data_IF_172074029061
#
_entry.id   IF_172074029061
#
_cell.length_a   1.000
_cell.length_b   1.000
_cell.length_c   1.000
_cell.angle_alpha   90.00
_cell.angle_beta   90.00
_cell.angle_gamma   90.00
#
_symmetry.space_group_name_H-M   'P 1'
#
loop_
_entity.id
_entity.type
_entity.pdbx_description
1 polymer ?
#
# COMPACT_ATOMS: atom_id res chain seq x y z
N UNK A 1 9.38 8.56 -29.61
CA UNK A 1 8.85 9.57 -30.09
C UNK A 1 7.57 9.51 -29.17
N UNK A 2 7.19 10.66 -27.94
CA UNK A 2 6.34 10.25 -27.38
C UNK A 2 5.09 11.17 -27.69
N UNK A 3 3.65 10.86 -27.66
CA UNK A 3 2.57 11.88 -28.11
C UNK A 3 1.76 12.06 -26.45
N UNK A 4 2.38 13.10 -26.33
CA UNK A 4 1.67 13.60 -25.29
C UNK A 4 0.18 13.88 -25.65
N UNK A 5 -1.06 13.19 -24.90
CA UNK A 5 -2.00 14.05 -25.16
C UNK A 5 -2.56 14.55 -23.39
N UNK A 6 -2.38 16.28 -23.75
CA UNK A 6 -2.74 16.78 -22.34
C UNK A 6 -4.58 17.33 -22.42
N UNK A 7 -5.30 16.55 -21.30
CA UNK A 7 -6.49 17.00 -21.04
C UNK A 7 -6.87 18.04 -19.42
N UNK A 8 -7.48 18.93 -20.40
CA UNK A 8 -7.63 19.97 -19.11
C UNK A 8 -8.97 19.81 -18.64
N UNK A 9 -8.97 19.78 -17.37
CA UNK A 9 -9.73 20.11 -16.56
C UNK A 9 -9.59 20.89 -15.42
N UNK A 10 -10.62 21.78 -14.85
CA UNK A 10 -10.59 23.11 -14.27
C UNK A 10 -9.82 23.19 -12.71
N UNK A 11 -8.72 24.01 -13.03
CA UNK A 11 -7.17 24.80 -12.42
C UNK A 11 -6.78 23.51 -11.37
N UNK A 12 -6.69 22.43 -11.98
CA UNK A 12 -5.52 21.23 -11.34
C UNK A 12 -4.93 20.71 -12.39
N UNK A 13 -3.98 21.13 -12.62
CA UNK A 13 -2.97 20.31 -13.59
C UNK A 13 -2.78 18.53 -13.05
N UNK A 14 -4.07 17.69 -13.76
CA UNK A 14 -3.62 16.81 -13.81
C UNK A 14 -2.87 15.62 -15.08
N UNK A 15 -1.34 15.73 -14.40
CA UNK A 15 -0.73 15.09 -15.15
C UNK A 15 -0.78 13.55 -14.89
N UNK A 16 -1.19 13.33 -16.55
CA UNK A 16 -1.49 11.69 -16.51
C UNK A 16 -0.11 10.77 -16.57
N UNK A 17 0.85 11.49 -15.84
CA UNK A 17 2.62 10.74 -15.50
C UNK A 17 3.13 11.72 -15.04
N UNK A 18 3.34 11.85 -13.27
CA UNK A 18 3.58 11.32 -12.44
C UNK A 18 4.26 10.18 -12.61
N UNK A 19 5.21 9.52 -12.78
CA UNK A 19 5.61 8.28 -12.57
C UNK A 19 4.22 7.65 -11.53
N UNK A 20 3.41 6.59 -11.60
CA UNK A 20 2.73 6.28 -10.45
C UNK A 20 3.17 5.87 -9.39
N UNK A 21 4.58 5.67 -9.42
CA UNK A 21 5.60 5.52 -8.18
C UNK A 21 5.80 6.45 -7.73
N UNK A 22 5.81 7.77 -7.87
CA UNK A 22 5.83 8.80 -6.84
C UNK A 22 5.33 8.89 -5.61
N UNK A 23 3.72 9.12 -5.79
CA UNK A 23 3.37 9.92 -4.92
C UNK A 23 2.75 8.05 -3.60
N UNK A 24 3.11 8.17 -2.38
CA UNK A 24 3.01 7.44 -1.54
C UNK A 24 1.76 6.15 -1.58
N UNK A 25 0.67 7.37 -1.63
CA UNK A 25 -0.74 6.61 -1.72
C UNK A 25 -1.29 5.67 -2.89
N UNK A 26 -0.47 6.06 -4.26
CA UNK A 26 -0.46 5.53 -4.79
C UNK A 26 0.32 4.25 -5.49
N UNK A 27 1.23 4.27 -4.70
CA UNK A 27 1.95 2.84 -4.18
C UNK A 27 1.46 1.83 -3.55
N UNK A 28 0.85 2.37 -2.24
CA UNK A 28 0.34 1.47 -1.54
C UNK A 28 -0.95 1.17 -2.53
N UNK A 29 -1.65 1.99 -2.61
CA UNK A 29 -2.86 1.43 -3.76
C UNK A 29 -2.89 0.29 -4.62
N UNK A 30 -1.57 0.50 -5.38
CA UNK A 30 -0.89 -0.05 -6.50
C UNK A 30 -0.62 -1.77 -5.94
N UNK A 31 -0.08 -1.87 -4.56
CA UNK A 31 0.31 -3.02 -4.01
C UNK A 31 -1.34 -3.81 -3.05
N UNK A 32 -1.70 -3.02 -2.81
CA UNK A 32 -3.13 -3.84 -2.57
C UNK A 32 -4.09 -4.17 -3.50
N UNK A 33 -3.99 -3.53 -4.78
CA UNK A 33 -5.13 -3.64 -5.97
C UNK A 33 -5.39 -5.30 -5.76
N UNK A 34 -4.51 -6.33 -6.29
CA UNK A 34 -4.86 -7.56 -6.11
C UNK A 34 -5.67 -8.13 -5.48
N UNK A 35 -5.74 -7.34 -4.15
CA UNK A 35 -6.43 -8.33 -2.82
C UNK A 35 -7.92 -7.62 -3.05
N UNK A 36 -7.82 -5.98 -3.26
CA UNK A 36 -9.25 -5.33 -3.37
C UNK A 36 -10.11 -5.97 -4.55
N UNK A 37 -9.45 -6.20 -6.16
CA UNK A 37 -10.09 -6.84 -7.22
C UNK A 37 -10.69 -8.20 -6.70
N UNK A 38 -9.95 -8.87 -5.96
CA UNK A 38 -10.57 -10.41 -5.77
C UNK A 38 -11.76 -10.27 -4.75
N UNK A 39 -11.70 -9.53 -3.93
CA UNK A 39 -12.40 -9.28 -2.51
C UNK A 39 -13.59 -8.42 -3.57
N UNK A 40 -14.01 -7.16 -4.80
CA UNK A 40 -14.53 -7.12 -5.43
C UNK A 40 -15.56 -8.17 -6.15
N UNK A 41 -14.65 -9.18 -6.94
CA UNK A 41 -15.13 -10.38 -7.15
C UNK A 41 -16.20 -11.15 -6.37
N UNK A 42 -15.24 -11.07 -5.36
CA UNK A 42 -16.36 -11.95 -4.56
C UNK A 42 -16.85 -11.32 -3.62
N UNK A 43 -17.46 -9.72 -3.87
CA UNK A 43 -18.95 -8.84 -3.29
C UNK A 43 -18.33 -8.73 -1.76
N UNK A 44 -17.25 -8.61 -1.07
CA UNK A 44 -16.15 -8.74 -0.18
C UNK A 44 -15.35 -7.39 0.36
N UNK A 45 -15.83 -6.83 -0.93
CA UNK A 45 -14.96 -5.06 -1.02
C UNK A 45 -15.52 -3.98 0.88
N UNK A 46 -16.84 -4.25 1.34
CA UNK A 46 -16.84 -3.42 2.62
C UNK A 46 -15.82 -4.19 3.71
N UNK A 47 -15.62 -5.27 3.92
CA UNK A 47 -14.71 -6.41 4.45
C UNK A 47 -12.84 -6.24 3.93
N UNK A 48 -12.54 -6.11 2.47
CA UNK A 48 -11.80 -5.08 2.35
C UNK A 48 -11.33 -4.21 2.79
N UNK A 49 -12.21 -3.25 3.07
CA UNK A 49 -11.62 -1.93 3.17
C UNK A 49 -11.40 -1.43 5.46
N UNK A 50 -12.45 -2.75 5.51
CA UNK A 50 -11.86 -2.79 7.39
C UNK A 50 -10.68 -3.57 7.69
N UNK A 51 -10.19 -4.37 6.45
CA UNK A 51 -9.05 -4.83 6.63
C UNK A 51 -8.06 -3.74 6.46
N UNK A 52 -7.98 -3.55 5.36
CA UNK A 52 -6.87 -2.31 4.92
C UNK A 52 -6.91 -1.27 5.52
N UNK A 53 -7.74 -0.39 5.89
CA UNK A 53 -7.51 0.85 6.84
C UNK A 53 -6.49 0.85 7.90
N UNK A 54 -6.28 -0.24 8.58
CA UNK A 54 -5.06 -0.52 9.67
C UNK A 54 -3.82 -0.37 9.05
N UNK A 55 -4.18 -1.45 7.85
CA UNK A 55 -2.65 -1.22 7.31
C UNK A 55 -1.84 0.23 6.63
N UNK A 56 -3.03 1.05 6.02
CA UNK A 56 -3.08 2.29 5.57
C UNK A 56 -2.63 3.56 6.80
N UNK A 57 -2.99 3.72 7.92
CA UNK A 57 -2.87 3.93 9.33
C UNK A 57 -1.25 3.33 9.64
N UNK A 58 -0.98 1.72 9.44
CA UNK A 58 0.38 2.02 10.25
C UNK A 58 1.11 2.55 9.23
N UNK A 59 1.05 2.94 7.71
CA UNK A 59 1.88 2.84 6.52
C UNK A 59 2.25 4.37 7.06
N UNK A 60 0.72 5.26 6.96
CA UNK A 60 0.51 6.71 6.70
C UNK A 60 0.09 7.03 8.36
N UNK A 61 1.10 7.07 9.63
CA UNK A 61 0.15 7.35 10.83
C UNK A 61 -0.17 9.17 10.80
N UNK A 62 0.84 9.62 10.15
CA UNK A 62 -0.42 11.42 10.02
C UNK A 62 -1.13 11.62 8.90
N UNK A 63 -1.71 10.63 8.19
CA UNK A 63 -2.41 10.61 7.15
C UNK A 63 -3.88 11.37 7.68
N UNK A 64 -4.49 12.49 7.15
CA UNK A 64 -5.85 13.23 7.38
C UNK A 64 -6.66 12.19 6.67
N UNK A 65 -8.34 12.09 6.81
CA UNK A 65 -9.45 11.72 6.52
C UNK A 65 -9.17 11.67 4.76
N UNK A 66 -8.77 12.85 4.41
CA UNK A 66 -8.93 13.38 2.68
C UNK A 66 -7.57 12.51 2.05
N UNK A 67 -6.62 11.66 3.21
CA UNK A 67 -5.90 11.07 2.29
C UNK A 67 -6.68 9.78 2.06
N UNK A 68 -7.44 8.88 3.12
CA UNK A 68 -7.99 8.32 3.20
C UNK A 68 -8.84 7.93 2.30
N UNK A 69 -9.37 9.36 2.11
CA UNK A 69 -10.70 9.21 0.57
C UNK A 69 -9.40 9.22 -0.67
N UNK A 70 -9.01 9.83 -0.66
CA UNK A 70 -7.58 10.04 -1.67
C UNK A 70 -7.46 8.33 -2.43
N UNK A 71 -7.14 7.99 -1.09
CA UNK A 71 -6.34 6.16 -1.62
C UNK A 71 -7.52 5.41 -2.12
N UNK A 72 -8.65 5.60 -1.21
CA UNK A 72 -9.94 4.94 -1.74
C UNK A 72 -10.31 5.05 -3.44
N UNK A 73 -10.28 6.46 -3.71
CA UNK A 73 -10.66 6.97 -5.05
C UNK A 73 -9.44 6.00 -5.90
N UNK A 74 -8.17 6.02 -5.47
CA UNK A 74 -7.01 5.93 -6.31
C UNK A 74 -7.22 3.94 -6.33
N UNK A 75 -7.73 3.38 -5.40
CA UNK A 75 -7.82 2.24 -5.66
C UNK A 75 -9.21 1.72 -6.80
N UNK A 76 -9.69 2.77 -7.05
CA UNK A 76 -11.36 2.34 -7.75
C UNK A 76 -10.72 3.09 -9.40
N UNK A 77 -10.10 4.23 -9.41
CA UNK A 77 -9.08 4.62 -10.47
C UNK A 77 -7.94 3.58 -11.27
N UNK A 78 -7.21 2.91 -10.66
CA UNK A 78 -6.53 2.34 -11.13
C UNK A 78 -7.39 1.00 -11.80
N UNK A 79 -8.46 0.41 -10.84
CA UNK A 79 -9.13 -0.71 -11.29
C UNK A 79 -9.91 -0.73 -12.29
N UNK A 80 -10.27 0.88 -12.70
CA UNK A 80 -10.46 1.25 -14.25
C UNK A 80 -9.41 1.14 -15.29
N UNK A 81 -8.03 1.68 -14.71
CA UNK A 81 -7.25 1.56 -15.77
C UNK A 81 -6.77 -0.14 -16.00
N UNK A 82 -6.97 -1.19 -14.80
CA UNK A 82 -6.81 -2.12 -15.51
C UNK A 82 -7.56 -2.94 -16.62
N UNK A 83 -9.00 -2.56 -15.73
CA UNK A 83 -9.87 -3.12 -16.67
C UNK A 83 -9.99 -2.70 -18.81
N UNK A 84 -9.56 -1.27 -18.30
CA UNK A 84 -9.20 -0.22 -19.69
C UNK A 84 -8.27 -0.93 -19.91
N UNK A 85 -7.21 -1.86 -19.74
CA UNK A 85 -6.02 -2.22 -20.22
C UNK A 85 -4.41 -1.38 -20.69
N UNK A 86 -4.42 -0.47 -19.56
CA UNK A 86 -3.50 0.61 -19.90
C UNK A 86 -2.08 -0.55 -19.35
N UNK A 87 -3.03 -1.18 -18.37
CA UNK A 87 -1.41 -2.06 -17.53
C UNK A 87 -2.10 -3.40 -17.13
N UNK A 88 -1.51 -4.39 -16.66
CA UNK A 88 -2.11 -5.52 -16.32
C UNK A 88 -1.17 -6.03 -15.08
N UNK A 89 -1.88 -6.45 -13.80
CA UNK A 89 -1.33 -6.95 -12.87
C UNK A 89 -1.07 -8.44 -12.76
N UNK A 90 -0.55 -9.06 -12.28
CA UNK A 90 -0.36 -10.34 -11.55
C UNK A 90 -1.92 -11.09 -11.13
N UNK A 91 -2.63 -11.98 -11.32
CA UNK A 91 -3.62 -12.40 -10.85
C UNK A 91 -3.39 -12.47 -9.81
N UNK A 92 -3.94 -12.46 -8.59
CA UNK A 92 -4.23 -13.50 -7.18
C UNK A 92 -5.44 -13.92 -6.92
N UNK A 93 -4.53 -15.52 -6.58
CA UNK A 93 -5.46 -16.69 -6.33
C UNK A 93 -6.32 -17.32 -5.37
N UNK A 94 -5.25 -16.41 -4.13
CA UNK A 94 -5.44 -16.51 -2.72
C UNK A 94 -6.51 -16.56 -2.33
N UNK A 95 -6.73 -16.55 -0.54
CA UNK A 95 -7.69 -16.29 0.29
C UNK A 95 -7.06 -14.43 0.41
N UNK A 96 -7.62 -13.60 0.06
CA UNK A 96 -7.16 -11.90 0.18
C UNK A 96 -7.25 -12.03 1.77
N UNK A 97 -8.13 -12.60 2.87
CA UNK A 97 -7.86 -11.74 3.98
C UNK A 97 -6.44 -12.25 5.09
N UNK A 98 -5.72 -13.45 4.37
CA UNK A 98 -4.38 -13.95 5.00
C UNK A 98 -3.85 -13.13 4.63
N UNK A 99 -3.68 -11.96 3.58
CA UNK A 99 -2.91 -10.83 2.86
C UNK A 99 -2.93 -9.87 3.36
N UNK A 100 -4.01 -9.68 3.88
CA UNK A 100 -4.63 -8.39 4.36
C UNK A 100 -4.22 -7.90 5.97
N UNK A 101 -3.02 -8.32 6.28
CA UNK A 101 -2.71 -8.26 7.61
C UNK A 101 -1.45 -7.19 8.13
N UNK A 102 -1.56 -6.89 9.65
CA UNK A 102 -0.23 -6.07 10.09
C UNK A 102 0.60 -6.50 9.69
N UNK A 103 0.94 -7.67 10.12
CA UNK A 103 2.10 -9.07 9.96
C UNK A 103 2.11 -8.93 8.98
N UNK A 104 1.41 -9.58 7.95
CA UNK A 104 1.50 -9.86 6.46
C UNK A 104 2.12 -8.56 5.74
N UNK A 105 2.12 -7.76 6.00
CA UNK A 105 2.12 -6.41 5.36
C UNK A 105 3.80 -5.98 5.64
N UNK A 106 3.60 -5.66 6.88
CA UNK A 106 4.92 -5.68 7.50
C UNK A 106 6.21 -6.36 7.05
N UNK A 107 5.49 -7.83 7.12
CA UNK A 107 6.70 -8.72 6.48
C UNK A 107 6.62 -8.84 5.19
N UNK A 108 5.87 -8.16 4.00
CA UNK A 108 6.22 -7.87 2.48
C UNK A 108 7.16 -6.64 2.29
N UNK A 109 6.47 -5.49 3.55
CA UNK A 109 7.67 -4.44 3.76
C UNK A 109 9.37 -4.86 4.15
N UNK A 110 9.51 -5.42 4.59
CA UNK A 110 10.65 -6.25 5.17
C UNK A 110 11.40 -6.87 3.77
N UNK A 111 10.90 -7.53 3.78
CA UNK A 111 11.51 -8.43 2.33
C UNK A 111 11.53 -7.69 1.10
N UNK A 112 10.66 -6.37 1.19
CA UNK A 112 11.13 -5.76 -0.25
C UNK A 112 12.52 -4.85 0.20
N UNK A 113 12.49 -3.80 1.61
CA UNK A 113 13.63 -3.38 1.82
C UNK A 113 14.51 -3.64 2.12
N UNK A 114 14.87 -5.47 2.23
CA UNK A 114 16.41 -6.30 2.11
C UNK A 114 16.53 -6.42 0.56
N UNK A 115 15.48 -6.27 -0.27
CA UNK A 115 16.12 -6.34 -1.91
C UNK A 115 16.47 -5.06 -1.97
N UNK A 116 16.07 -3.89 -1.75
CA UNK A 116 16.39 -2.51 -2.61
C UNK A 116 17.43 -1.92 -1.37
N UNK A 117 17.65 -2.10 -0.17
CA UNK A 117 18.25 -0.96 0.96
C UNK A 117 19.41 -2.01 0.98
N UNK A 118 19.70 -3.04 0.84
CA UNK A 118 21.20 -3.11 0.40
C UNK A 118 22.50 -3.20 2.26
N UNK A 119 21.66 -3.85 2.84
CA UNK A 119 21.88 -3.63 4.42
C UNK A 119 22.18 -2.01 4.91
N UNK A 120 21.48 -1.08 4.21
CA UNK A 120 20.73 0.07 5.03
C UNK A 120 19.91 0.20 6.05
N UNK A 121 20.22 1.32 7.43
CA UNK A 121 19.17 1.55 8.18
C UNK A 121 18.05 1.91 7.44
N UNK A 122 16.85 1.42 8.39
CA UNK A 122 15.25 1.84 7.40
C UNK A 122 15.42 3.40 8.07
N UNK A 123 14.99 4.57 6.74
CA UNK A 123 14.69 5.84 6.84
C UNK A 123 13.74 6.18 6.49
N UNK A 124 12.85 5.37 5.75
CA UNK A 124 11.25 5.81 6.03
C UNK A 124 10.21 5.12 6.91
N UNK A 125 9.86 5.43 7.60
CA UNK A 125 8.74 5.43 8.12
C UNK A 125 8.27 3.41 8.06
N UNK A 126 7.79 3.43 7.12
CA UNK A 126 6.52 2.27 6.29
C UNK A 126 7.85 1.19 6.53
N UNK A 127 9.12 1.25 6.14
CA UNK A 127 10.17 -0.03 6.67
C UNK A 127 10.44 0.16 8.18
N UNK A 128 10.81 1.28 8.97
CA UNK A 128 10.61 1.74 10.42
C UNK A 128 10.25 0.77 10.79
N UNK A 129 8.55 0.83 11.19
CA UNK A 129 7.86 0.31 11.90
C UNK A 129 7.82 -1.14 11.62
N UNK A 130 7.60 -1.50 10.31
CA UNK A 130 7.76 -3.03 9.83
C UNK A 130 9.26 -3.97 10.90
N UNK A 131 10.22 -3.23 10.71
CA UNK A 131 11.49 -4.06 11.90
C UNK A 131 11.24 -3.54 13.73
N UNK A 132 9.94 -2.61 13.91
CA UNK A 132 10.19 -2.11 15.60
C UNK A 132 9.72 -3.60 16.36
N UNK A 133 8.62 -4.03 15.50
CA UNK A 133 8.07 -5.45 16.52
C UNK A 133 9.11 -6.63 16.36
N UNK A 134 9.92 -6.66 16.14
CA UNK A 134 11.17 -7.39 15.73
C UNK A 134 12.44 -6.99 17.54
N UNK A 135 12.24 -6.14 17.46
CA UNK A 135 13.27 -5.44 18.23
C UNK A 135 12.69 -5.52 20.05
N UNK A 136 11.16 -5.49 20.06
CA UNK A 136 10.22 -6.11 20.98
C UNK A 136 10.29 -7.26 21.42
N UNK A 137 10.37 -8.44 20.30
CA UNK A 137 10.66 -10.07 20.48
C UNK A 137 12.03 -10.22 21.20
N UNK A 138 12.87 -9.67 21.32
CA UNK A 138 14.67 -10.16 21.18
C UNK A 138 14.58 -9.13 23.01
N UNK A 139 14.17 -8.00 23.30
CA UNK A 139 13.86 -8.12 25.01
C UNK A 139 13.64 -8.96 25.71
N UNK A 140 14.59 -9.71 26.50
CA UNK A 140 14.14 -10.19 27.77
C UNK A 140 13.91 -9.62 28.43
N UNK A 141 12.66 -9.98 29.30
CA UNK A 141 12.04 -8.91 29.98
C UNK A 141 12.95 -9.27 31.41
N UNK A 142 13.79 -8.40 31.86
CA UNK A 142 14.80 -8.05 33.07
C UNK A 142 13.91 -7.79 34.08
N UNK A 143 13.45 -9.36 34.43
CA UNK A 143 13.18 -9.30 35.79
C UNK A 143 13.98 -8.58 36.78
N UNK A 144 13.73 -7.48 37.02
CA UNK A 144 14.35 -6.39 38.38
C UNK A 144 14.38 -7.44 39.54
N UNK A 145 15.34 -7.86 40.11
CA UNK A 145 15.25 -8.18 41.52
C UNK A 145 15.99 -7.15 42.44
N UNK A 146 14.84 -6.28 43.47
CA UNK A 146 15.14 -6.15 44.50
C UNK A 146 13.64 -5.43 44.94
#
# INVERSE_FOLDING_TARGET
MANLYEIHLGTGVLRLNPDPLEDPIHIFASGVLPYFNKAFDEHEYKEFFIAAFPLFEDRFPTATPRWKKAWAMSLILLDTLLHGGAFSLPKFTGNWKDEITIEADRARRRHEWKEIGNGAAPTAHQYVVAFEDVARADEPLCETPA
#
